data_IF_539347228332
#
_entry.id   IF_539347228332
#
_cell.length_a   1.000
_cell.length_b   1.000
_cell.length_c   1.000
_cell.angle_alpha   90.00
_cell.angle_beta   90.00
_cell.angle_gamma   90.00
#
_symmetry.space_group_name_H-M   'P 1'
#
loop_
_entity.id
_entity.type
_entity.pdbx_description
1 polymer ?
#
# COMPACT_ATOMS: atom_id res chain seq x y z
N UNK A 1 7.34 15.38 16.91
CA UNK A 1 8.76 14.80 15.65
C UNK A 1 8.11 14.80 14.32
N UNK A 2 8.74 15.30 13.41
CA UNK A 2 8.20 15.64 11.95
C UNK A 2 7.99 13.80 11.51
N UNK A 3 6.44 13.78 10.98
CA UNK A 3 6.47 12.92 9.97
C UNK A 3 7.27 12.84 8.78
N UNK A 4 8.06 11.76 8.00
CA UNK A 4 8.64 11.53 6.74
C UNK A 4 7.82 12.22 5.65
N UNK A 5 8.17 12.87 4.74
CA UNK A 5 7.70 13.68 3.72
C UNK A 5 7.52 12.13 2.73
N UNK A 6 6.25 12.28 1.97
CA UNK A 6 5.78 11.09 0.83
C UNK A 6 6.82 10.88 -0.01
N UNK A 7 7.52 11.53 -0.42
CA UNK A 7 8.71 11.50 -1.21
C UNK A 7 9.93 10.62 -0.48
N UNK A 8 9.90 10.47 0.33
CA UNK A 8 11.14 9.41 1.52
C UNK A 8 10.86 8.41 1.17
N UNK A 9 9.30 8.26 0.91
CA UNK A 9 9.17 6.33 0.68
C UNK A 9 8.83 6.03 -0.70
N UNK A 10 10.01 6.72 -2.08
CA UNK A 10 10.11 6.27 -3.02
C UNK A 10 11.37 4.78 -2.98
N UNK A 11 11.75 4.67 -2.68
CA UNK A 11 12.76 4.04 -2.76
C UNK A 11 12.57 2.81 -1.68
N UNK A 12 11.37 2.29 -1.24
CA UNK A 12 10.44 1.16 -0.68
C UNK A 12 9.70 0.82 -1.58
N UNK A 13 9.19 1.27 -2.99
CA UNK A 13 8.06 1.28 -3.40
C UNK A 13 8.67 -0.48 -4.47
N UNK A 14 9.49 -0.72 -4.38
CA UNK A 14 10.33 -1.80 -4.84
C UNK A 14 9.65 -2.84 -3.99
N UNK A 15 10.22 -2.91 -2.86
CA UNK A 15 9.75 -3.53 -1.53
C UNK A 15 8.46 -3.96 -1.53
N UNK A 16 7.55 -2.65 -1.75
CA UNK A 16 6.08 -3.60 -1.95
C UNK A 16 5.67 -4.37 -3.07
N UNK A 17 6.54 -3.89 -4.14
CA UNK A 17 5.88 -5.01 -4.76
C UNK A 17 6.13 -6.29 -4.86
N UNK A 18 7.47 -6.78 -3.85
CA UNK A 18 8.07 -7.77 -3.73
C UNK A 18 7.04 -8.32 -2.26
N UNK A 19 5.98 -7.66 -1.88
CA UNK A 19 5.04 -8.14 -1.08
C UNK A 19 3.80 -8.59 -1.35
N UNK A 20 4.06 -8.30 -2.93
CA UNK A 20 3.03 -8.92 -3.75
C UNK A 20 3.30 -10.01 -4.55
N UNK A 21 4.50 -10.45 -4.44
CA UNK A 21 5.24 -11.81 -5.35
C UNK A 21 4.94 -12.45 -5.27
N UNK A 22 4.10 -12.74 -4.78
CA UNK A 22 3.08 -14.68 -4.81
C UNK A 22 1.60 -14.40 -5.21
N UNK A 23 1.19 -13.40 -5.18
CA UNK A 23 0.19 -12.67 -6.30
C UNK A 23 0.23 -11.68 -7.50
N UNK A 24 0.71 -12.35 -8.75
CA UNK A 24 0.85 -11.42 -9.90
C UNK A 24 -0.03 -10.68 -10.33
N UNK A 25 -1.59 -11.16 -10.54
CA UNK A 25 -2.21 -10.20 -10.50
C UNK A 25 -2.38 -8.51 -9.05
N UNK A 26 -2.17 -8.78 -8.39
CA UNK A 26 -2.04 -7.63 -7.27
C UNK A 26 -0.69 -6.97 -7.22
N UNK A 27 0.09 -7.81 -7.56
CA UNK A 27 1.67 -6.85 -7.71
C UNK A 27 1.16 -6.02 -9.27
N UNK A 28 1.05 -6.59 -10.38
CA UNK A 28 0.81 -5.62 -11.39
C UNK A 28 -0.67 -4.38 -11.36
N UNK A 29 -1.10 -4.78 -10.54
CA UNK A 29 -2.38 -3.69 -10.27
C UNK A 29 -1.70 -2.77 -9.47
N UNK A 30 -0.88 -3.14 -8.51
CA UNK A 30 -0.05 -2.05 -7.24
C UNK A 30 1.08 -1.25 -8.65
N UNK A 31 2.05 -2.31 -9.74
CA UNK A 31 2.89 -1.48 -10.46
C UNK A 31 1.90 -0.65 -11.72
N UNK A 32 0.97 -0.59 -11.70
CA UNK A 32 0.20 0.45 -12.67
C UNK A 32 -0.43 1.47 -11.76
N UNK A 33 -0.67 1.28 -10.52
CA UNK A 33 -0.94 2.41 -10.26
C UNK A 33 0.10 3.85 -10.19
N UNK A 34 -0.75 5.28 -9.98
CA UNK A 34 0.41 6.53 -10.06
C UNK A 34 1.35 6.34 -8.99
N UNK A 35 3.18 6.92 -8.97
CA UNK A 35 3.51 6.86 -8.12
C UNK A 35 3.37 7.34 -6.72
N UNK A 36 2.35 8.77 -6.84
CA UNK A 36 1.54 9.24 -5.53
C UNK A 36 1.10 7.60 -5.08
N UNK A 37 -0.07 7.19 -5.60
CA UNK A 37 -0.87 5.96 -4.54
C UNK A 37 0.93 4.56 -4.09
N UNK A 38 1.42 4.41 -5.13
CA UNK A 38 2.66 3.48 -4.83
C UNK A 38 2.99 4.19 -3.45
N UNK A 39 3.73 5.76 -3.16
CA UNK A 39 4.35 6.08 -1.90
C UNK A 39 3.26 6.01 -1.13
N UNK A 40 1.80 6.46 -1.29
CA UNK A 40 1.37 6.20 -0.14
C UNK A 40 1.33 4.99 0.62
N UNK A 41 0.94 3.86 -0.08
CA UNK A 41 0.81 2.25 0.36
C UNK A 41 2.60 2.07 0.98
N UNK A 42 3.76 2.67 0.54
CA UNK A 42 4.92 2.38 1.05
C UNK A 42 4.71 3.29 2.17
N UNK A 43 4.25 4.41 2.44
CA UNK A 43 4.48 4.74 3.65
C UNK A 43 3.42 4.03 4.59
N UNK A 44 2.31 4.20 4.50
CA UNK A 44 1.07 3.22 5.25
C UNK A 44 1.65 1.98 5.89
N UNK A 45 2.72 1.53 5.18
CA UNK A 45 3.39 -0.47 5.40
C UNK A 45 4.47 -0.04 6.46
N UNK A 46 5.47 0.84 5.78
CA UNK A 46 6.49 1.03 6.12
C UNK A 46 6.73 2.12 6.81
N UNK A 47 5.73 3.02 6.90
CA UNK A 47 5.91 4.00 7.88
C UNK A 47 5.73 3.49 9.70
N UNK A 48 5.37 2.44 10.09
CA UNK A 48 5.61 2.62 11.29
C UNK A 48 6.51 1.20 11.38
N UNK A 49 7.16 1.05 12.86
CA UNK A 49 8.13 0.69 13.46
C UNK A 49 7.42 -0.59 13.89
N UNK A 50 6.55 -1.44 14.06
CA UNK A 50 6.00 -2.35 14.87
C UNK A 50 5.68 -3.56 13.40
N UNK A 51 6.71 -4.35 13.39
CA UNK A 51 6.18 -5.38 12.36
C UNK A 51 5.07 -5.89 12.43
N UNK A 52 4.05 -6.36 13.22
CA UNK A 52 3.10 -6.37 13.66
C UNK A 52 1.98 -5.86 12.66
N UNK A 53 2.52 -4.57 13.17
CA UNK A 53 1.23 -3.68 12.48
C UNK A 53 1.86 -3.50 10.93
N UNK A 54 2.58 -3.72 10.57
CA UNK A 54 2.82 -3.85 8.76
C UNK A 54 2.59 -4.76 8.37
N UNK A 55 2.19 -6.00 9.23
CA UNK A 55 1.99 -7.26 8.48
C UNK A 55 0.47 -7.33 8.13
N UNK A 56 -0.46 -6.43 9.12
CA UNK A 56 -1.73 -5.78 9.56
C UNK A 56 -2.01 -4.72 8.10
N UNK A 57 -1.38 -3.81 7.64
CA UNK A 57 -0.97 -3.06 6.43
C UNK A 57 -1.19 -3.89 5.32
N UNK A 58 -0.42 -4.61 4.88
CA UNK A 58 0.02 -5.26 3.81
C UNK A 58 -1.57 -6.32 3.85
N UNK A 59 -1.64 -6.58 4.54
CA UNK A 59 -3.10 -7.84 4.65
C UNK A 59 -4.52 -6.29 4.42
N UNK A 60 -4.06 -5.67 5.26
CA UNK A 60 -5.45 -4.66 4.34
C UNK A 60 -5.25 -3.99 2.98
N UNK A 61 -3.82 -3.84 2.23
CA UNK A 61 -3.51 -3.39 1.07
C UNK A 61 -4.01 -4.78 0.19
N UNK A 62 -3.64 -5.72 0.67
CA UNK A 62 -4.72 -6.58 -0.58
C UNK A 62 -6.12 -7.17 -0.20
N UNK A 63 -6.81 -6.55 0.64
CA UNK A 63 -8.02 -6.62 0.52
C UNK A 63 -8.69 -5.52 -0.48
N UNK A 64 -7.89 -4.52 0.07
CA UNK A 64 -8.17 -3.27 -0.84
C UNK A 64 -7.78 -3.51 -2.70
N UNK A 65 -7.01 -4.07 -2.57
CA UNK A 65 -6.80 -4.15 -3.85
C UNK A 65 -7.94 -5.18 -4.80
N UNK A 66 -7.85 -6.21 -4.10
CA UNK A 66 -8.86 -6.96 -4.65
C UNK A 66 -10.49 -6.83 -4.59
N UNK A 67 -10.25 -5.59 -3.94
CA UNK A 67 -12.16 -5.14 -4.16
C UNK A 67 -11.54 -3.77 -5.25
N UNK A 68 -10.49 -4.04 -5.77
CA UNK A 68 -10.53 -2.75 -6.68
C UNK A 68 -10.14 -1.33 -6.90
N UNK A 69 -9.54 -1.15 -5.68
CA UNK A 69 -9.63 0.38 -4.66
C UNK A 69 -7.79 0.57 -5.17
N UNK A 70 -7.46 1.57 -5.46
CA UNK A 70 -6.22 2.42 -5.76
C UNK A 70 -5.86 2.84 -3.98
N UNK A 71 -6.64 3.13 -3.29
CA UNK A 71 -6.19 3.54 -2.04
C UNK A 71 -6.73 2.93 -1.23
N UNK A 72 -6.34 2.86 0.23
CA UNK A 72 -7.29 3.04 1.65
C UNK A 72 -8.35 3.26 1.47
N UNK A 73 -8.07 5.19 1.39
CA UNK A 73 -9.04 6.02 1.89
C UNK A 73 -10.59 6.09 0.37
N UNK A 74 -10.29 5.64 -0.58
CA UNK A 74 -11.57 5.20 -2.04
C UNK A 74 -12.08 3.83 -1.17
N UNK A 75 -11.25 2.98 -0.72
CA UNK A 75 -12.12 1.62 -0.01
C UNK A 75 -12.54 2.09 0.93
N UNK A 76 -12.39 2.72 2.31
CA UNK A 76 -13.00 3.15 3.47
C UNK A 76 -14.00 3.72 3.03
N UNK A 77 -14.26 5.28 2.30
CA UNK A 77 -14.79 6.02 1.67
C UNK A 77 -16.39 5.17 0.59
N UNK A 78 -15.58 4.07 0.29
CA UNK A 78 -17.11 3.00 -0.46
C UNK A 78 -18.46 3.06 0.29
N UNK A 79 -19.62 2.96 -0.23
CA UNK A 79 -20.74 2.68 0.45
C UNK A 79 -20.37 1.01 0.81
N UNK A 80 -21.09 1.10 2.17
CA UNK A 80 -21.61 0.05 3.01
C UNK A 80 -22.87 -0.71 1.87
N UNK A 81 -22.15 -1.60 1.38
CA UNK A 81 -23.55 -2.48 0.79
C UNK A 81 -24.44 -3.06 1.76
#
# INVERSE_FOLDING_TARGET
MAQASLASFEPLIPKVADLLADDPTLQAFFQNLTPGYQREWARFIFGVKAQATQQRHIAKMREVFQAGYKSKRAYDSRPKA
#
